data_IF_714848256357
#
_entry.id   IF_714848256357
#
_cell.length_a   1.000
_cell.length_b   1.000
_cell.length_c   1.000
_cell.angle_alpha   90.00
_cell.angle_beta   90.00
_cell.angle_gamma   90.00
#
_symmetry.space_group_name_H-M   'P 1'
#
loop_
_entity.id
_entity.type
_entity.pdbx_description
1 polymer ?
#
# COMPACT_ATOMS: atom_id res chain seq x y z
N UNK A 1 -8.96 -10.55 -9.23
CA UNK A 1 -8.14 -9.89 -8.06
C UNK A 1 -8.87 -8.64 -7.57
N UNK A 2 -8.76 -8.57 -6.26
CA UNK A 2 -8.80 -7.41 -5.11
C UNK A 2 -7.82 -6.69 -5.03
N UNK A 3 -8.06 -5.43 -5.77
CA UNK A 3 -7.06 -4.17 -5.26
C UNK A 3 -7.61 -3.41 -4.02
N UNK A 4 -6.85 -3.08 -3.62
CA UNK A 4 -7.51 -1.87 -2.67
C UNK A 4 -6.26 -0.11 -1.98
N UNK A 5 -7.04 0.74 -2.13
CA UNK A 5 -6.32 1.94 -2.07
C UNK A 5 -6.80 2.47 -1.21
N UNK A 6 -6.04 3.54 -0.02
CA UNK A 6 -6.42 3.78 1.26
C UNK A 6 -5.79 5.19 0.94
N UNK A 7 -6.93 6.27 0.39
CA UNK A 7 -6.59 7.88 0.02
C UNK A 7 -7.30 8.46 1.18
N UNK A 8 -7.27 10.08 1.40
CA UNK A 8 -7.84 11.13 1.49
C UNK A 8 -8.72 11.38 0.39
N UNK A 9 -9.87 11.91 0.15
CA UNK A 9 -10.63 12.71 -1.14
C UNK A 9 -9.85 13.09 -2.20
N UNK A 10 -9.11 13.97 -1.44
CA UNK A 10 -8.73 14.94 -2.19
C UNK A 10 -6.87 14.14 -3.25
N UNK A 11 -6.66 12.84 -2.43
CA UNK A 11 -5.78 12.41 -3.06
C UNK A 11 -6.09 11.57 -4.59
N UNK A 12 -7.27 11.30 -4.12
CA UNK A 12 -7.97 10.29 -5.61
C UNK A 12 -7.78 10.92 -7.29
N UNK A 13 -7.54 11.89 -7.48
CA UNK A 13 -6.96 12.41 -8.37
C UNK A 13 -5.79 11.96 -8.80
N UNK A 14 -4.70 12.17 -7.85
CA UNK A 14 -3.51 11.66 -8.26
C UNK A 14 -3.27 10.22 -8.53
N UNK A 15 -4.22 9.35 -7.51
CA UNK A 15 -4.13 7.93 -8.12
C UNK A 15 -4.81 7.75 -9.41
N UNK A 16 -5.47 8.87 -9.92
CA UNK A 16 -5.92 8.24 -11.13
C UNK A 16 -5.09 7.14 -12.29
N UNK A 17 -3.85 7.72 -12.68
CA UNK A 17 -2.99 6.95 -13.45
C UNK A 17 -2.46 5.53 -13.12
N UNK A 18 -2.23 5.59 -11.50
CA UNK A 18 -2.48 4.20 -11.48
C UNK A 18 -3.74 3.63 -11.77
N UNK A 19 -4.90 3.87 -10.90
CA UNK A 19 -5.97 3.10 -11.38
C UNK A 19 -6.22 2.79 -12.73
N UNK A 20 -5.83 3.43 -13.90
CA UNK A 20 -6.18 3.46 -15.22
C UNK A 20 -4.87 2.62 -15.34
N UNK A 21 -3.91 2.65 -15.14
CA UNK A 21 -2.87 1.84 -15.86
C UNK A 21 -2.78 0.01 -15.23
N UNK A 22 -3.42 0.23 -13.84
CA UNK A 22 -3.83 -1.26 -13.88
C UNK A 22 -5.15 -1.58 -14.18
N UNK A 23 -6.09 -0.87 -14.42
CA UNK A 23 -7.10 -1.30 -15.20
C UNK A 23 -7.24 -1.81 -16.73
N UNK A 24 -5.95 -0.92 -17.47
CA UNK A 24 -5.47 -1.63 -18.90
C UNK A 24 -4.92 -2.96 -18.70
N UNK A 25 -3.78 -2.94 -17.60
CA UNK A 25 -2.89 -4.08 -17.90
C UNK A 25 -4.43 -5.59 -17.24
N UNK A 26 -4.98 -5.07 -16.30
CA UNK A 26 -5.57 -6.28 -15.40
C UNK A 26 -7.20 -5.67 -15.74
N UNK A 27 -7.94 -5.71 -16.23
CA UNK A 27 -9.17 -5.11 -17.30
C UNK A 27 -10.55 -6.05 -15.97
N UNK A 28 -10.12 -7.16 -15.39
CA UNK A 28 -10.95 -8.06 -14.08
C UNK A 28 -10.59 -7.60 -12.78
N UNK A 29 -9.65 -6.26 -12.37
CA UNK A 29 -9.26 -6.05 -11.44
C UNK A 29 -10.49 -5.50 -10.66
N UNK A 30 -10.69 -5.65 -9.03
CA UNK A 30 -12.01 -4.86 -8.67
C UNK A 30 -10.90 -3.62 -7.56
N UNK A 31 -11.57 -2.45 -8.09
CA UNK A 31 -10.59 -1.71 -6.82
C UNK A 31 -11.58 -1.61 -5.87
N UNK A 32 -10.82 -1.44 -4.52
CA UNK A 32 -11.75 -1.24 -3.13
C UNK A 32 -10.71 0.29 -2.89
N UNK A 33 -11.55 1.27 -2.88
CA UNK A 33 -11.04 2.43 -2.26
C UNK A 33 -11.71 2.92 -0.73
N UNK A 34 -10.63 3.40 0.18
CA UNK A 34 -11.12 3.63 1.68
C UNK A 34 -10.78 4.49 1.89
N UNK A 35 -11.61 5.84 2.00
CA UNK A 35 -11.63 7.09 2.31
C UNK A 35 -12.72 8.16 3.27
N UNK A 36 -12.45 9.11 3.29
CA UNK A 36 -13.69 9.82 4.33
C UNK A 36 -14.91 10.26 3.62
N UNK A 37 -15.42 10.10 2.33
CA UNK A 37 -16.28 10.15 2.28
C UNK A 37 -16.87 8.91 1.86
N UNK A 38 -17.91 9.37 1.23
CA UNK A 38 -19.17 7.54 0.64
C UNK A 38 -19.14 7.92 -0.82
N UNK A 39 -18.50 9.42 -1.16
CA UNK A 39 -18.46 8.89 -3.12
C UNK A 39 -17.44 10.02 -3.16
N UNK A 40 -16.69 9.57 -4.41
CA UNK A 40 -15.90 10.32 -5.51
C UNK A 40 -16.25 10.82 -6.17
N UNK A 41 -15.82 11.66 -6.94
CA UNK A 41 -15.97 11.86 -8.51
C UNK A 41 -14.85 11.27 -9.24
N UNK A 42 -15.13 10.38 -10.18
CA UNK A 42 -14.60 9.61 -10.85
C UNK A 42 -15.11 9.16 -12.10
N UNK A 43 -14.29 8.60 -12.99
CA UNK A 43 -14.90 7.54 -14.16
C UNK A 43 -14.23 6.19 -13.82
N UNK A 44 -13.44 5.82 -12.93
CA UNK A 44 -13.26 4.44 -12.59
C UNK A 44 -14.38 4.04 -11.99
N UNK A 45 -14.42 2.54 -12.61
CA UNK A 45 -14.93 1.88 -11.43
C UNK A 45 -14.61 1.45 -10.38
N UNK A 46 -15.16 1.86 -9.47
CA UNK A 46 -14.66 1.16 -7.28
C UNK A 46 -15.96 1.08 -7.08
N UNK A 47 -15.71 0.74 -5.70
CA UNK A 47 -16.49 0.33 -4.58
C UNK A 47 -15.57 1.11 -3.40
N UNK A 48 -16.50 2.54 -3.17
CA UNK A 48 -16.09 3.58 -1.80
C UNK A 48 -16.31 2.57 -0.78
N UNK A 49 -15.61 2.68 0.17
CA UNK A 49 -15.55 2.12 1.58
C UNK A 49 -15.38 3.01 2.18
N UNK A 50 -16.37 4.42 3.01
CA UNK A 50 -16.41 5.38 4.07
C UNK A 50 -15.65 5.05 5.31
N UNK A 51 -14.26 5.54 5.38
CA UNK A 51 -13.92 5.01 6.98
C UNK A 51 -14.08 6.39 7.58
N UNK A 52 -14.79 7.52 7.71
CA UNK A 52 -15.13 8.49 8.78
C UNK A 52 -15.35 8.10 9.84
N UNK A 53 -16.04 7.27 10.05
CA UNK A 53 -16.92 7.02 11.24
C UNK A 53 -15.49 5.48 12.09
N UNK A 54 -14.31 5.69 11.54
CA UNK A 54 -13.37 5.21 12.40
C UNK A 54 -13.39 5.23 13.78
N UNK A 55 -12.60 4.39 14.49
CA UNK A 55 -12.49 4.48 16.17
C UNK A 55 -10.79 4.24 16.13
N UNK A 56 -9.95 3.54 15.25
CA UNK A 56 -9.05 3.43 15.38
C UNK A 56 -7.99 3.90 15.73
N UNK A 57 -8.02 5.05 14.75
CA UNK A 57 -7.19 6.26 15.42
C UNK A 57 -7.85 7.73 15.01
N UNK A 58 -6.83 9.03 15.84
CA UNK A 58 -7.62 10.45 15.91
C UNK A 58 -5.99 11.44 16.48
N UNK A 59 -6.11 12.59 16.00
CA UNK A 59 -5.41 13.36 16.51
C UNK A 59 -5.25 13.44 18.27
N UNK A 60 -6.07 12.84 18.84
CA UNK A 60 -5.61 12.71 20.37
C UNK A 60 -5.68 11.40 20.74
N UNK A 61 -5.51 10.20 20.38
CA UNK A 61 -4.96 8.87 20.45
C UNK A 61 -3.57 8.54 20.08
N UNK A 62 -3.50 9.10 18.51
CA UNK A 62 -2.11 8.42 17.88
C UNK A 62 -1.10 9.43 17.75
N UNK A 63 0.21 9.11 18.37
CA UNK A 63 1.61 10.02 17.76
C UNK A 63 1.48 10.23 16.29
N UNK A 64 1.18 9.23 15.55
CA UNK A 64 1.69 9.07 14.34
C UNK A 64 0.97 9.50 13.28
N UNK A 65 0.03 10.55 13.74
CA UNK A 65 -1.12 11.27 12.71
C UNK A 65 -0.23 12.26 11.94
N UNK A 66 0.52 13.40 13.10
CA UNK A 66 0.65 14.35 12.75
C UNK A 66 1.63 14.58 11.91
N UNK A 67 2.45 13.17 11.25
CA UNK A 67 4.00 13.52 10.58
C UNK A 67 3.46 12.46 9.28
N UNK A 68 2.33 11.78 9.31
CA UNK A 68 1.78 10.98 8.23
C UNK A 68 0.89 11.82 6.93
N UNK A 69 1.87 11.66 5.71
CA UNK A 69 1.15 12.10 4.35
C UNK A 69 -0.58 11.32 4.37
N UNK A 70 -1.33 12.37 4.07
CA UNK A 70 -2.61 11.00 3.96
C UNK A 70 -3.34 10.75 5.44
N UNK A 71 -2.92 11.67 6.98
CA UNK A 71 -3.39 11.24 7.89
C UNK A 71 -3.36 9.89 8.68
N UNK A 72 -4.81 10.00 9.38
CA UNK A 72 -5.30 8.77 9.77
C UNK A 72 -5.30 7.23 8.88
N UNK A 73 -5.72 7.80 7.42
CA UNK A 73 -6.36 7.16 6.46
C UNK A 73 -4.90 6.26 5.94
N UNK A 74 -3.97 6.40 6.03
CA UNK A 74 -2.54 6.02 5.66
C UNK A 74 -2.53 4.81 6.60
N UNK A 75 -2.58 5.53 8.12
CA UNK A 75 -2.53 4.38 8.78
C UNK A 75 -3.45 2.83 9.07
N UNK A 76 -4.25 3.05 8.64
CA UNK A 76 -5.86 2.03 8.37
C UNK A 76 -5.58 1.55 7.67
N UNK A 77 -4.14 1.23 6.82
CA UNK A 77 -3.48 0.12 5.92
C UNK A 77 -3.35 -0.93 6.81
N UNK A 78 -3.11 -0.63 8.33
CA UNK A 78 -2.91 -2.33 9.29
C UNK A 78 -4.52 -3.19 9.60
N UNK A 79 -5.20 -1.79 9.48
CA UNK A 79 -6.57 -2.41 9.51
C UNK A 79 -7.53 -2.96 8.50
N UNK A 80 -6.85 -3.12 7.65
CA UNK A 80 -7.82 -3.68 6.55
C UNK A 80 -8.13 -5.57 6.68
N UNK A 81 -7.75 -5.83 7.71
CA UNK A 81 -8.53 -7.17 8.19
C UNK A 81 -9.82 -7.49 8.82
N UNK A 82 -9.50 -5.87 9.31
CA UNK A 82 -10.83 -5.52 10.26
C UNK A 82 -12.37 -4.44 9.24
N UNK A 83 -11.82 -4.10 8.40
CA UNK A 83 -12.70 -2.92 7.78
C UNK A 83 -12.93 -3.55 6.27
N UNK A 84 -12.07 -4.53 5.78
CA UNK A 84 -12.88 -5.36 4.87
C UNK A 84 -13.22 -6.79 4.78
N UNK A 85 -14.21 -6.91 4.20
CA UNK A 85 -14.93 -8.31 4.14
C UNK A 85 -14.04 -9.47 2.93
N UNK A 86 -12.83 -9.43 2.65
CA UNK A 86 -11.89 -9.74 1.88
C UNK A 86 -10.60 -10.97 2.50
N UNK A 87 -10.81 -11.52 2.00
CA UNK A 87 -9.99 -12.71 2.60
C UNK A 87 -8.18 -12.60 1.76
N UNK A 88 -8.31 -11.67 1.19
CA UNK A 88 -6.97 -11.59 0.29
C UNK A 88 -6.94 -10.19 -0.63
N UNK A 89 -6.15 -9.33 -0.61
CA UNK A 89 -5.70 -8.01 -1.42
C UNK A 89 -4.57 -7.74 -1.72
N UNK A 90 -4.32 -7.31 -2.86
CA UNK A 90 -3.22 -6.22 -3.12
C UNK A 90 -3.23 -5.00 -3.07
N UNK A 91 -2.34 -4.62 -2.22
CA UNK A 91 -2.38 -3.00 -2.17
C UNK A 91 -1.52 -2.12 -2.78
N UNK A 92 -2.20 -0.95 -3.39
CA UNK A 92 -0.89 -0.15 -4.03
C UNK A 92 -1.33 1.29 -3.39
N UNK A 93 -0.44 2.02 -3.19
CA UNK A 93 0.10 3.23 -3.20
C UNK A 93 -0.47 3.97 -4.30
N UNK A 94 -0.98 5.74 -3.96
CA UNK A 94 -1.37 6.28 -5.02
C UNK A 94 -0.13 6.04 -6.40
N UNK A 95 1.01 6.42 -5.60
CA UNK A 95 2.49 6.78 -6.71
C UNK A 95 2.47 5.91 -7.49
N UNK A 96 1.91 5.19 -7.74
CA UNK A 96 2.19 3.41 -8.39
C UNK A 96 1.83 3.61 -10.04
N UNK A 97 2.87 2.64 -10.89
CA UNK A 97 2.11 2.74 -12.45
C UNK A 97 1.99 1.69 -12.46
N UNK A 98 1.25 0.55 -12.93
CA UNK A 98 0.83 -1.09 -13.41
C UNK A 98 1.19 -0.58 -14.78
N UNK A 99 2.70 -1.40 -15.05
CA UNK A 99 2.70 -1.86 -16.59
C UNK A 99 2.80 -3.52 -17.06
N UNK A 100 2.02 -4.28 -16.22
CA UNK A 100 1.75 -5.69 -16.69
C UNK A 100 1.17 -6.17 -15.92
N UNK A 101 0.38 -7.32 -15.98
CA UNK A 101 -0.61 -8.08 -15.36
C UNK A 101 0.16 -8.53 -14.18
N UNK A 102 -0.50 -8.19 -13.11
CA UNK A 102 -0.68 -8.68 -11.67
C UNK A 102 -1.00 -9.98 -11.33
N UNK A 103 -1.56 -10.65 -12.14
CA UNK A 103 -2.15 -12.14 -12.49
C UNK A 103 -0.70 -13.18 -11.53
N UNK A 104 0.08 -12.80 -11.79
CA UNK A 104 1.12 -14.12 -11.24
C UNK A 104 1.78 -13.21 -9.84
N UNK A 105 1.60 -12.49 -9.35
CA UNK A 105 1.58 -11.46 -8.19
C UNK A 105 0.50 -12.27 -6.68
N UNK A 106 -0.73 -11.73 -7.72
CA UNK A 106 -1.66 -12.57 -7.46
C UNK A 106 -2.27 -13.65 -6.39
N UNK A 107 -1.38 -14.64 -7.55
CA UNK A 107 -1.35 -16.09 -7.14
C UNK A 107 -0.21 -16.17 -6.35
N UNK A 108 0.55 -14.87 -5.96
CA UNK A 108 1.58 -15.58 -5.12
C UNK A 108 0.95 -16.34 -3.84
N UNK A 109 1.58 -17.73 -3.44
CA UNK A 109 1.36 -18.91 -2.49
C UNK A 109 2.09 -17.86 -1.01
N UNK A 110 0.86 -17.48 0.23
CA UNK A 110 1.42 -16.52 0.96
C UNK A 110 1.71 -18.28 2.25
N UNK A 111 1.50 -19.10 1.43
CA UNK A 111 2.26 -20.32 3.00
C UNK A 111 2.05 -20.30 4.25
N UNK A 112 0.38 -19.60 4.51
CA UNK A 112 -0.16 -18.78 5.96
C UNK A 112 0.30 -17.77 6.43
N UNK A 113 1.37 -17.00 5.97
CA UNK A 113 1.89 -16.18 6.23
C UNK A 113 1.25 -14.86 5.82
N UNK A 114 1.13 -13.78 6.43
CA UNK A 114 0.34 -12.14 5.90
C UNK A 114 0.66 -11.18 4.72
N UNK A 115 2.30 -11.43 4.42
CA UNK A 115 2.50 -10.23 3.52
C UNK A 115 3.30 -10.96 2.10
N UNK A 116 3.50 -10.51 1.24
CA UNK A 116 3.96 -10.83 0.30
C UNK A 116 4.72 -9.39 -0.17
N UNK A 117 5.92 -8.97 -0.19
CA UNK A 117 6.82 -7.57 -0.48
C UNK A 117 8.04 -7.92 -1.17
N UNK A 118 8.29 -7.01 -1.81
CA UNK A 118 9.45 -6.39 -2.27
C UNK A 118 10.61 -5.74 -0.93
N UNK A 119 11.80 -6.48 -0.95
CA UNK A 119 12.46 -6.46 0.20
C UNK A 119 13.49 -5.02 -0.27
N UNK A 120 13.44 -3.93 0.33
CA UNK A 120 14.94 -2.82 0.39
C UNK A 120 15.75 -3.55 0.23
N UNK A 121 16.93 -3.39 -0.86
CA UNK A 121 17.66 -3.16 -1.05
C UNK A 121 18.55 -1.79 -0.68
N UNK A 122 18.46 -0.69 0.05
CA UNK A 122 19.20 -0.03 0.19
C UNK A 122 18.68 1.20 1.21
N UNK A 123 17.98 0.24 2.31
CA UNK A 123 17.46 0.94 3.07
C UNK A 123 18.70 1.09 4.40
N UNK A 124 18.86 2.49 4.95
CA UNK A 124 19.71 2.67 5.65
C UNK A 124 18.69 2.49 7.27
N UNK A 125 17.42 2.44 7.21
CA UNK A 125 16.44 2.06 8.22
C UNK A 125 16.24 1.08 8.23
N UNK A 126 16.56 0.03 9.30
CA UNK A 126 16.42 -1.60 9.51
C UNK A 126 16.08 -1.76 11.05
N UNK A 127 15.16 -1.28 11.38
CA UNK A 127 15.37 -0.93 13.11
C UNK A 127 14.69 -2.25 13.36
N UNK A 128 14.93 -3.07 12.94
CA UNK A 128 13.61 -4.85 13.29
C UNK A 128 14.64 -5.85 12.92
N UNK A 129 15.61 -5.69 12.26
CA UNK A 129 16.26 -6.29 12.05
C UNK A 129 16.89 -6.12 10.31
N UNK A 130 18.13 -7.46 9.85
CA UNK A 130 18.94 -6.57 8.55
C UNK A 130 17.23 -6.70 7.45
N UNK A 131 16.58 -6.95 7.54
CA UNK A 131 15.24 -7.30 6.30
C UNK A 131 14.70 -5.99 6.40
N UNK A 132 14.20 -5.17 5.29
CA UNK A 132 13.44 -4.46 5.27
C UNK A 132 12.38 -4.39 4.14
N UNK A 133 11.11 -4.54 4.02
CA UNK A 133 10.14 -4.10 2.63
C UNK A 133 9.86 -3.17 2.54
N UNK A 134 9.52 -2.59 1.45
CA UNK A 134 8.48 -1.63 1.13
C UNK A 134 6.88 -2.21 0.68
N UNK A 135 6.23 -1.38 1.24
CA UNK A 135 4.85 -2.00 1.99
C UNK A 135 4.10 -1.26 1.00
N UNK A 136 4.10 0.41 0.43
CA UNK A 136 3.82 0.82 -0.75
C UNK A 136 2.60 -0.50 -1.89
N UNK A 137 3.35 -1.79 -2.32
CA UNK A 137 2.94 -2.66 -3.06
C UNK A 137 3.44 -3.77 -2.06
N UNK A 138 1.81 -3.77 -1.75
CA UNK A 138 2.06 -5.97 -1.18
C UNK A 138 1.02 -6.72 -1.67
N UNK A 139 1.13 -7.73 -1.27
CA UNK A 139 -0.38 -8.59 -1.35
C UNK A 139 -0.29 -8.89 -0.33
N UNK A 140 -1.60 -9.12 0.39
CA UNK A 140 -1.87 -8.77 2.24
C UNK A 140 -2.97 -10.10 2.25
N UNK A 141 -2.65 -11.17 3.07
CA UNK A 141 -3.78 -12.97 3.72
C UNK A 141 -4.50 -11.70 4.67
N UNK A 142 -5.35 -10.94 4.42
CA UNK A 142 -6.27 -10.78 5.60
C UNK A 142 -6.90 -11.54 6.46
N UNK A 143 -7.13 -12.65 5.51
CA UNK A 143 -7.88 -14.05 6.24
C UNK A 143 -6.78 -14.27 7.52
N UNK A 144 -5.81 -14.70 7.03
CA UNK A 144 -4.66 -15.29 8.16
C UNK A 144 -4.01 -13.83 9.07
N UNK A 145 -4.72 -12.93 8.77
CA UNK A 145 -4.16 -11.83 9.95
C UNK A 145 -5.67 -11.79 11.08
N UNK A 146 -6.68 -12.20 11.09
CA UNK A 146 -7.26 -12.15 11.22
C UNK A 146 -7.36 -13.16 12.01
N UNK A 147 -7.16 -14.45 11.36
CA UNK A 147 -6.94 -15.70 12.33
C UNK A 147 -6.01 -15.17 13.44
N UNK A 148 -4.87 -14.76 13.49
CA UNK A 148 -3.71 -14.37 13.95
C UNK A 148 -3.66 -13.21 15.56
N UNK A 149 -5.26 -12.55 15.12
CA UNK A 149 -5.29 -11.40 15.81
C UNK A 149 -4.45 -9.84 15.97
N UNK A 150 -3.58 -10.08 14.43
CA UNK A 150 -2.90 -8.62 14.06
C UNK A 150 -3.15 -7.39 14.14
N UNK A 151 -4.20 -7.02 14.67
CA UNK A 151 -4.92 -5.47 14.29
C UNK A 151 -4.36 -4.75 15.69
N UNK A 152 -5.39 -5.37 16.75
CA UNK A 152 -4.83 -5.00 17.91
C UNK A 152 -3.80 -4.51 18.38
N UNK A 153 -2.68 -5.39 18.19
CA UNK A 153 -1.38 -4.91 18.25
C UNK A 153 -0.58 -3.60 17.65
N UNK A 154 -0.92 -3.87 16.05
CA UNK A 154 -0.31 -2.72 15.12
C UNK A 154 -0.75 -1.37 15.59
N UNK A 155 -2.26 -1.41 16.14
CA UNK A 155 -3.36 -0.14 16.03
C UNK A 155 -2.67 0.27 17.26
N UNK A 156 -2.27 -0.21 18.57
CA UNK A 156 -1.80 0.18 20.10
C UNK A 156 -0.40 0.59 19.73
N UNK A 157 0.53 0.01 19.02
CA UNK A 157 1.85 0.05 18.79
C UNK A 157 1.35 1.73 18.10
N UNK A 158 1.07 2.05 17.31
CA UNK A 158 0.98 3.37 16.02
C UNK A 158 0.28 4.07 17.22
N UNK A 159 -0.56 4.13 18.29
CA UNK A 159 -1.18 5.08 19.04
C UNK A 159 0.26 5.47 19.80
N UNK A 160 1.14 4.80 20.72
CA UNK A 160 1.71 5.09 21.48
C UNK A 160 3.52 5.30 21.07
N UNK A 161 3.81 4.43 20.35
CA UNK A 161 5.16 4.46 19.83
C UNK A 161 5.42 5.61 18.25
N UNK A 162 6.21 6.47 18.16
CA UNK A 162 6.57 7.09 17.00
C UNK A 162 7.47 6.93 16.38
N UNK A 163 6.98 6.68 14.74
CA UNK A 163 7.91 6.28 13.66
C UNK A 163 7.71 6.59 12.82
N UNK A 164 9.03 6.73 11.77
CA UNK A 164 9.23 7.11 11.08
C UNK A 164 8.96 6.95 9.73
N UNK A 165 8.44 5.66 9.62
CA UNK A 165 7.38 5.06 8.43
C UNK A 165 6.28 4.62 8.51
N UNK A 166 5.85 5.16 10.06
CA UNK A 166 4.72 5.11 10.66
C UNK A 166 4.06 3.33 10.28
N UNK A 167 2.95 3.18 9.51
CA UNK A 167 2.14 1.89 9.09
C UNK A 167 3.34 0.51 8.82
N UNK A 168 4.28 1.24 7.57
CA UNK A 168 5.36 0.37 7.44
C UNK A 168 6.21 -0.31 8.30
N UNK A 169 6.40 0.05 9.56
CA UNK A 169 7.31 0.22 10.72
C UNK A 169 6.05 -1.01 11.58
N UNK A 170 5.37 -0.66 11.51
CA UNK A 170 4.20 -1.28 12.59
C UNK A 170 4.09 -2.66 11.80
N UNK A 171 3.86 -3.33 10.27
CA UNK A 171 3.77 -4.33 9.76
C UNK A 171 5.19 -4.88 10.07
N UNK A 172 6.24 -4.19 10.01
CA UNK A 172 7.77 -4.70 10.87
C UNK A 172 7.78 -5.64 11.78
N UNK A 173 7.22 -4.45 12.79
CA UNK A 173 7.29 -4.57 14.31
C UNK A 173 6.96 -6.60 14.88
N UNK A 174 5.42 -6.31 13.91
CA UNK A 174 4.70 -7.32 14.37
C UNK A 174 4.81 -8.81 13.05
N UNK A 175 5.08 -8.70 12.09
CA UNK A 175 5.44 -9.45 10.70
C UNK A 175 6.89 -10.14 11.12
N UNK A 176 7.86 -9.44 11.13
CA UNK A 176 9.36 -9.94 10.74
C UNK A 176 9.94 -10.76 12.15
N UNK A 177 10.45 -11.76 11.90
CA UNK A 177 11.11 -12.49 10.63
C UNK A 177 9.59 -13.33 9.78
N UNK A 178 8.85 -13.75 10.60
CA UNK A 178 7.70 -14.87 9.97
C UNK A 178 6.88 -14.87 9.43
N UNK A 179 6.00 -13.48 9.00
CA UNK A 179 5.00 -12.99 8.20
C UNK A 179 5.14 -12.42 7.13
N UNK A 180 6.34 -12.80 6.38
CA UNK A 180 6.61 -11.98 4.92
C UNK A 180 7.31 -13.46 4.23
N UNK A 181 6.80 -12.91 3.15
CA UNK A 181 7.29 -13.71 2.05
C UNK A 181 7.83 -12.45 0.75
N UNK A 182 9.46 -12.86 0.17
CA UNK A 182 9.54 -12.23 -0.75
C UNK A 182 9.12 -12.62 -2.22
N UNK A 183 8.46 -11.01 -2.72
CA UNK A 183 8.05 -11.03 -4.10
C UNK A 183 9.19 -10.72 -5.04
N UNK A 184 8.94 -10.54 -6.68
CA UNK A 184 10.01 -10.31 -7.13
C UNK A 184 9.88 -9.02 -7.21
N UNK A 185 11.54 -8.68 -7.71
CA UNK A 185 11.28 -6.94 -7.57
C UNK A 185 10.44 -6.10 -8.58
N UNK A 186 10.58 -6.65 -9.97
CA UNK A 186 9.47 -6.19 -11.14
C UNK A 186 8.16 -5.95 -10.22
N UNK A 187 7.57 -6.39 -9.63
CA UNK A 187 5.92 -5.57 -8.83
C UNK A 187 7.02 -4.52 -7.83
N UNK A 188 7.13 -3.84 -7.49
CA UNK A 188 7.52 -2.84 -6.80
C UNK A 188 9.30 -1.96 -7.15
N UNK A 189 8.87 -1.43 -8.19
CA UNK A 189 10.34 -0.93 -8.84
C UNK A 189 10.83 0.44 -8.20
N UNK A 190 11.12 0.79 -7.52
CA UNK A 190 11.67 1.83 -6.74
C UNK A 190 12.91 2.60 -6.47
N UNK A 191 13.27 3.57 -5.94
CA UNK A 191 14.57 3.76 -5.20
C UNK A 191 15.03 2.79 -4.50
N UNK A 192 14.21 2.35 -3.26
CA UNK A 192 14.57 1.59 -2.10
C UNK A 192 15.22 0.35 -2.65
N UNK A 193 14.21 -0.56 -3.82
CA UNK A 193 13.96 -1.86 -3.57
C UNK A 193 15.05 -1.89 -4.78
N UNK A 194 15.03 -1.11 -5.63
CA UNK A 194 15.97 -1.54 -7.33
C UNK A 194 15.09 -1.15 -8.30
N UNK A 195 16.00 -1.47 -9.09
CA UNK A 195 15.28 -1.07 -10.65
C UNK A 195 15.44 -2.47 -11.77
N UNK A 196 14.84 -2.90 -12.67
CA UNK A 196 14.89 -3.64 -13.20
C UNK A 196 14.48 -3.50 -14.79
N UNK A 197 14.69 -4.00 -15.77
CA UNK A 197 14.30 -4.20 -17.02
C UNK A 197 13.21 -3.98 -17.71
N UNK A 198 12.31 -5.20 -16.68
CA UNK A 198 10.92 -5.71 -16.85
C UNK A 198 9.83 -5.79 -16.04
N UNK A 199 9.43 -3.83 -15.29
CA UNK A 199 8.98 -3.65 -14.23
C UNK A 199 7.70 -3.86 -14.77
N UNK A 200 6.56 -4.80 -13.73
CA UNK A 200 5.23 -4.78 -13.53
C UNK A 200 4.40 -3.85 -13.11
N UNK A 201 5.30 -2.58 -12.06
CA UNK A 201 4.62 -1.74 -10.88
C UNK A 201 6.03 -1.11 -10.87
N UNK A 202 6.31 0.23 -11.29
CA UNK A 202 7.13 1.40 -10.94
C UNK A 202 6.17 2.08 -9.99
N UNK A 203 7.04 2.49 -8.87
CA UNK A 203 6.71 3.06 -7.46
C UNK A 203 7.32 4.21 -7.44
N UNK A 204 6.86 5.65 -7.00
CA UNK A 204 7.50 6.59 -7.09
C UNK A 204 7.93 7.08 -5.71
N UNK A 205 7.30 6.39 -4.70
CA UNK A 205 7.95 6.26 -3.42
C UNK A 205 8.68 7.13 -2.79
N UNK A 206 8.09 8.13 -1.91
CA UNK A 206 9.61 9.63 -1.07
C UNK A 206 9.83 10.85 -2.07
N UNK A 207 8.92 10.77 -3.43
CA UNK A 207 8.92 11.71 -4.09
C UNK A 207 7.83 12.73 -3.73
N UNK A 208 8.05 13.64 -2.74
CA UNK A 208 6.24 14.79 -2.81
C UNK A 208 6.10 15.54 -3.82
N UNK A 209 6.63 15.47 -5.17
CA UNK A 209 6.20 16.34 -6.28
C UNK A 209 6.56 14.96 -7.63
N UNK A 210 5.75 14.07 -7.04
CA UNK A 210 6.21 12.98 -8.11
C UNK A 210 5.40 12.66 -9.78
N UNK A 211 4.56 13.49 -8.99
CA UNK A 211 3.19 13.79 -10.25
C UNK A 211 3.43 14.74 -11.36
N UNK A 212 3.81 15.65 -10.71
CA UNK A 212 4.39 17.15 -11.47
C UNK A 212 5.96 17.31 -12.48
N UNK A 213 6.93 16.30 -11.48
CA UNK A 213 8.37 16.66 -11.52
C UNK A 213 8.37 15.74 -13.07
N UNK A 214 9.09 16.89 -13.73
CA UNK A 214 9.33 16.65 -15.45
C UNK A 214 10.47 15.36 -15.33
N UNK A 215 11.41 15.87 -14.82
CA UNK A 215 12.97 15.10 -14.68
C UNK A 215 12.88 13.42 -13.49
N UNK A 216 11.62 13.27 -13.51
CA UNK A 216 11.57 12.01 -12.90
C UNK A 216 11.94 11.18 -13.50
N UNK A 217 12.55 10.11 -13.12
CA UNK A 217 13.08 8.63 -14.02
C UNK A 217 11.74 8.01 -14.03
N UNK A 218 11.74 7.05 -15.03
CA UNK A 218 10.06 6.62 -15.59
C UNK A 218 9.01 7.51 -15.98
N UNK A 219 9.17 8.95 -16.06
CA UNK A 219 8.35 9.67 -16.19
C UNK A 219 7.53 9.08 -17.68
N UNK A 220 8.06 8.53 -18.35
CA UNK A 220 7.18 7.79 -19.30
C UNK A 220 5.92 7.22 -19.49
N UNK A 221 6.18 6.14 -18.25
CA UNK A 221 5.04 5.29 -18.13
C UNK A 221 4.02 6.01 -17.16
N UNK A 222 3.93 7.16 -16.64
CA UNK A 222 2.99 8.29 -15.75
C UNK A 222 2.90 9.06 -16.76
N UNK A 223 2.90 9.66 -17.81
CA UNK A 223 2.66 10.65 -18.75
C UNK A 223 1.87 9.95 -19.63
N UNK A 224 1.83 8.38 -20.15
CA UNK A 224 0.95 7.28 -20.68
C UNK A 224 -0.43 7.52 -19.88
N UNK A 225 -0.90 7.62 -18.95
CA UNK A 225 -2.04 7.21 -18.05
C UNK A 225 -2.53 8.41 -17.21
N UNK A 226 -1.48 10.26 -17.28
CA UNK A 226 -1.94 11.61 -16.96
C UNK A 226 -3.32 12.18 -17.59
#
# INVERSE_FOLDING_TARGET
MNIVYALTSNFVELARPSMRSLLEHNPKAKIYLLTETDTVETDIPMTVINVSGQTYFNDRNCVNIRNNFGGYINLLKVCYPELLKLNKVIHLDADTIVCDSLEPMWKTDLKGKWIGAVQEKQGHYKPFGPVYYNMGVAVLNLQQMRNDNAVPQMVEYLKAVRQPFADQDAWHKFGLPDKFVDIPLRYNENFATGKTDDPAIVHYCGISDWYYNPRMERREYLEKYR
#
